data_IF_767459771909
#
_entry.id   IF_767459771909
#
_cell.length_a   1.000
_cell.length_b   1.000
_cell.length_c   1.000
_cell.angle_alpha   90.00
_cell.angle_beta   90.00
_cell.angle_gamma   90.00
#
_symmetry.space_group_name_H-M   'P 1'
#
loop_
_entity.id
_entity.type
_entity.pdbx_description
1 polymer ?
#
# COMPACT_ATOMS: atom_id res chain seq x y z
N UNK A 1 48.71 13.00 -6.03
CA UNK A 1 47.29 13.68 -5.03
C UNK A 1 46.15 13.56 -5.96
N UNK A 2 46.45 13.15 -6.81
CA UNK A 2 45.41 13.56 -8.39
C UNK A 2 43.95 12.41 -8.02
N UNK A 3 44.71 11.10 -7.71
CA UNK A 3 43.51 9.71 -7.70
C UNK A 3 42.20 10.01 -6.19
N UNK A 4 43.14 10.45 -5.09
CA UNK A 4 41.81 10.67 -4.03
C UNK A 4 40.91 11.67 -4.60
N UNK A 5 41.18 12.65 -4.97
CA UNK A 5 40.07 13.79 -5.56
C UNK A 5 39.01 13.19 -6.27
N UNK A 6 39.31 12.09 -7.26
CA UNK A 6 38.53 11.39 -8.35
C UNK A 6 37.53 10.62 -7.80
N UNK A 7 38.34 9.50 -6.84
CA UNK A 7 37.35 8.43 -5.70
C UNK A 7 36.27 9.15 -4.97
N UNK A 8 36.94 10.27 -4.09
CA UNK A 8 36.03 11.38 -3.42
C UNK A 8 34.41 11.67 -4.47
N UNK A 9 35.01 12.70 -5.25
CA UNK A 9 33.82 13.10 -5.95
C UNK A 9 32.57 11.79 -6.89
N UNK A 10 33.75 10.79 -6.84
CA UNK A 10 32.42 9.51 -7.45
C UNK A 10 31.84 8.97 -5.75
N UNK A 11 32.46 8.56 -5.17
CA UNK A 11 31.49 7.97 -3.91
C UNK A 11 30.53 9.10 -3.48
N UNK A 12 30.84 10.69 -3.26
CA UNK A 12 29.60 11.38 -3.28
C UNK A 12 28.38 11.43 -4.22
N UNK A 13 28.74 11.28 -5.57
CA UNK A 13 27.83 11.25 -6.46
C UNK A 13 26.72 9.79 -6.37
N UNK A 14 27.56 8.43 -6.08
CA UNK A 14 27.06 7.13 -5.67
C UNK A 14 25.97 7.33 -4.64
N UNK A 15 26.65 8.04 -3.12
CA UNK A 15 25.69 8.47 -2.53
C UNK A 15 24.16 9.00 -2.63
N UNK A 16 24.61 10.06 -3.44
CA UNK A 16 23.40 10.91 -4.11
C UNK A 16 22.47 10.22 -4.43
N UNK A 17 22.29 9.15 -5.62
CA UNK A 17 21.51 8.11 -5.99
C UNK A 17 20.98 7.11 -4.96
N UNK A 18 22.05 6.71 -4.18
CA UNK A 18 21.75 5.06 -3.51
C UNK A 18 20.78 6.05 -2.13
N UNK A 19 21.03 7.32 -1.94
CA UNK A 19 20.05 8.25 -0.63
C UNK A 19 18.56 8.16 -1.10
N UNK A 20 18.40 8.91 -2.56
CA UNK A 20 17.35 9.41 -2.88
C UNK A 20 16.46 7.65 -3.18
N UNK A 21 17.13 6.34 -3.76
CA UNK A 21 16.37 5.26 -4.05
C UNK A 21 16.04 4.57 -2.53
N UNK A 22 16.92 4.60 -1.56
CA UNK A 22 16.26 4.36 -0.55
C UNK A 22 15.17 4.89 0.97
N UNK A 23 15.24 6.31 0.22
CA UNK A 23 14.35 7.31 0.62
C UNK A 23 12.49 6.95 -0.28
N UNK A 24 13.21 6.85 -1.04
CA UNK A 24 11.88 6.74 -2.31
C UNK A 24 11.10 5.60 -2.05
N UNK A 25 12.14 4.15 -1.89
CA UNK A 25 11.92 2.66 -1.97
C UNK A 25 11.07 2.69 -0.05
N UNK A 26 11.14 3.75 0.79
CA UNK A 26 10.45 3.31 2.48
C UNK A 26 9.27 3.69 2.11
N UNK A 27 9.13 5.18 1.29
CA UNK A 27 8.02 6.14 1.72
C UNK A 27 6.92 5.58 0.45
N UNK A 28 7.27 5.19 -0.91
CA UNK A 28 6.27 5.43 -1.96
C UNK A 28 5.82 3.40 -2.34
N UNK A 29 4.66 4.02 -2.62
CA UNK A 29 4.31 2.60 -2.85
C UNK A 29 3.52 1.84 -4.20
N UNK A 30 5.43 2.16 -5.07
CA UNK A 30 5.02 1.83 -6.42
C UNK A 30 6.45 0.86 -6.57
N UNK A 31 6.92 0.54 -7.73
CA UNK A 31 7.50 -0.52 -7.96
C UNK A 31 9.39 0.43 -8.42
N UNK A 32 9.69 -0.80 -7.52
CA UNK A 32 10.87 -0.26 -7.19
C UNK A 32 11.81 0.16 -8.59
N UNK A 33 11.54 -0.77 -9.46
CA UNK A 33 12.41 -0.45 -10.86
C UNK A 33 11.33 0.88 -11.17
N UNK A 34 10.82 1.54 -11.28
CA UNK A 34 9.78 2.81 -11.43
C UNK A 34 10.34 3.84 -11.08
N UNK A 35 10.88 3.35 -9.53
CA UNK A 35 11.73 4.77 -8.63
C UNK A 35 13.29 4.53 -9.29
N UNK A 36 13.90 3.83 -9.55
CA UNK A 36 15.03 2.85 -9.89
C UNK A 36 15.03 4.08 -11.63
N UNK A 37 14.34 3.86 -12.06
CA UNK A 37 14.65 4.21 -13.52
C UNK A 37 14.40 5.76 -13.53
N UNK A 38 13.19 6.43 -12.54
CA UNK A 38 13.18 8.08 -12.40
C UNK A 38 14.50 8.50 -12.28
N UNK A 39 15.19 7.92 -10.92
CA UNK A 39 16.56 8.55 -10.08
C UNK A 39 17.39 8.53 -11.14
N UNK A 40 17.63 7.27 -11.85
CA UNK A 40 18.40 7.26 -12.93
C UNK A 40 18.82 8.25 -13.91
N UNK A 41 17.28 8.67 -14.12
CA UNK A 41 17.31 9.75 -15.54
C UNK A 41 17.41 10.91 -14.77
N UNK A 42 17.25 11.32 -13.45
CA UNK A 42 17.67 12.64 -12.69
C UNK A 42 19.30 12.53 -12.43
N UNK A 43 19.98 11.43 -12.43
CA UNK A 43 21.63 11.21 -12.33
C UNK A 43 22.05 10.46 -13.21
N UNK A 44 22.52 10.62 -14.40
CA UNK A 44 23.11 9.69 -15.47
C UNK A 44 23.66 9.30 -14.79
N UNK A 45 25.35 10.60 -14.51
CA UNK A 45 26.61 10.07 -14.86
C UNK A 45 26.42 9.14 -13.52
N UNK A 46 26.12 9.34 -12.58
CA UNK A 46 25.80 7.95 -11.14
C UNK A 46 24.99 6.62 -11.48
N UNK A 47 24.24 6.63 -12.03
CA UNK A 47 23.36 5.48 -12.58
C UNK A 47 24.25 4.86 -13.56
N UNK A 48 25.17 5.17 -13.80
CA UNK A 48 26.28 4.07 -14.75
C UNK A 48 26.84 3.42 -13.68
N UNK A 49 27.19 4.06 -12.33
CA UNK A 49 27.99 3.47 -11.50
C UNK A 49 27.24 2.72 -10.16
N UNK A 50 25.73 2.82 -10.40
CA UNK A 50 24.95 2.05 -9.63
C UNK A 50 23.72 1.42 -10.32
N UNK A 51 24.04 0.18 -10.63
CA UNK A 51 23.44 -0.12 -11.87
C UNK A 51 22.43 -1.01 -10.99
N UNK A 52 20.77 -1.31 -11.41
CA UNK A 52 19.94 -1.97 -10.78
C UNK A 52 20.14 -3.17 -10.42
N UNK A 53 20.93 -4.04 -10.39
CA UNK A 53 21.20 -5.44 -9.70
C UNK A 53 21.69 -5.60 -8.79
N UNK A 54 22.38 -3.59 -7.89
CA UNK A 54 23.16 -3.24 -6.57
C UNK A 54 21.74 -2.35 -6.12
N UNK A 55 20.88 -1.45 -6.93
CA UNK A 55 20.22 -0.69 -6.18
C UNK A 55 18.76 -2.00 -5.88
N UNK A 56 18.54 -2.60 -6.83
CA UNK A 56 17.04 -3.34 -5.79
C UNK A 56 17.47 -4.03 -4.27
N UNK A 57 18.51 -4.70 -4.32
CA UNK A 57 18.61 -5.59 -3.26
C UNK A 57 18.46 -4.72 -1.86
N UNK A 58 19.03 -3.57 -2.06
CA UNK A 58 18.90 -2.49 -0.88
C UNK A 58 17.68 -1.77 -1.01
N UNK A 59 17.02 -1.64 -1.83
CA UNK A 59 15.83 -0.94 -2.09
C UNK A 59 14.86 -1.72 -1.46
N UNK A 60 14.77 -3.13 -2.25
CA UNK A 60 14.15 -4.21 -1.27
C UNK A 60 13.81 -4.49 -0.04
N UNK A 61 15.41 -4.37 0.70
CA UNK A 61 16.24 -4.52 2.39
C UNK A 61 15.07 -3.14 2.93
N UNK A 62 16.13 -1.72 2.50
CA UNK A 62 14.95 -0.37 3.15
C UNK A 62 13.73 -0.49 2.78
N UNK A 63 12.92 -0.81 1.84
CA UNK A 63 11.60 -1.09 1.87
C UNK A 63 10.66 -2.12 2.82
N UNK A 64 11.32 -3.48 3.07
CA UNK A 64 10.90 -4.00 4.00
C UNK A 64 11.29 -3.61 5.64
N UNK A 65 12.47 -3.04 5.76
CA UNK A 65 12.99 -2.99 7.10
C UNK A 65 12.27 -1.29 7.58
N UNK A 66 11.28 -0.60 6.63
CA UNK A 66 10.75 0.40 7.13
C UNK A 66 8.97 0.21 7.42
N UNK A 67 8.46 -0.83 6.97
CA UNK A 67 7.35 -1.99 7.82
C UNK A 67 7.69 -1.29 8.97
N UNK A 68 6.07 -1.37 9.80
CA UNK A 68 5.81 -1.74 10.97
C UNK A 68 5.61 -3.05 11.66
N UNK A 69 6.19 -3.16 12.81
CA UNK A 69 6.09 -5.00 13.32
C UNK A 69 4.41 -5.37 12.77
N UNK A 70 4.58 -6.38 12.50
CA UNK A 70 3.10 -7.34 11.91
C UNK A 70 2.14 -7.39 13.08
N UNK A 71 0.94 -6.49 12.33
CA UNK A 71 -0.27 -6.60 13.71
C UNK A 71 -0.54 -8.05 14.12
N UNK A 72 -1.08 -8.23 15.34
CA UNK A 72 -1.68 -9.70 15.67
C UNK A 72 -3.38 -9.13 15.55
N UNK A 73 -3.99 -8.19 15.42
CA UNK A 73 -5.27 -8.34 15.11
C UNK A 73 -5.60 -7.61 14.06
N UNK A 74 -7.03 -7.55 13.81
CA UNK A 74 -7.73 -5.91 12.97
C UNK A 74 -7.75 -4.72 13.59
N UNK A 75 -7.59 -4.75 14.68
CA UNK A 75 -7.79 -3.65 15.85
C UNK A 75 -6.28 -3.37 16.12
N UNK A 76 -5.65 -3.84 15.91
CA UNK A 76 -4.12 -3.30 15.74
C UNK A 76 -3.69 -2.85 14.37
N UNK A 77 -4.37 -3.59 13.47
CA UNK A 77 -3.87 -3.12 11.87
C UNK A 77 -4.60 -1.19 12.01
N UNK A 78 -5.49 -1.60 12.43
CA UNK A 78 -6.30 -0.10 12.16
C UNK A 78 -5.74 0.81 12.76
N UNK A 79 -5.25 0.37 14.22
CA UNK A 79 -4.33 1.33 15.48
C UNK A 79 -3.04 2.14 14.10
N UNK A 80 -2.24 1.00 13.59
CA UNK A 80 -1.34 1.43 12.77
C UNK A 80 -1.48 2.70 11.49
N UNK A 81 -2.62 2.50 10.94
CA UNK A 81 -3.17 2.92 10.04
C UNK A 81 -3.50 4.32 10.86
N UNK A 82 -3.79 4.71 11.93
CA UNK A 82 -4.81 5.55 12.22
C UNK A 82 -3.29 6.67 12.69
N UNK A 83 -2.08 5.38 12.98
CA UNK A 83 -0.96 6.75 13.44
C UNK A 83 -0.35 6.99 12.45
N UNK A 84 -0.70 6.44 11.35
CA UNK A 84 0.12 7.04 9.59
C UNK A 84 1.63 6.20 9.64
N UNK A 85 1.72 5.17 10.52
CA UNK A 85 2.88 3.79 10.21
C UNK A 85 2.56 3.56 8.42
N UNK A 86 1.58 3.14 8.41
CA UNK A 86 0.72 2.71 6.75
C UNK A 86 0.63 3.71 5.69
N UNK A 87 0.97 5.28 5.89
CA UNK A 87 0.47 6.38 5.18
C UNK A 87 0.95 6.13 3.64
N UNK A 88 2.10 5.42 3.27
CA UNK A 88 2.53 4.83 1.83
C UNK A 88 1.36 4.18 0.80
N UNK A 89 0.51 3.52 1.62
CA UNK A 89 -0.72 3.02 1.25
C UNK A 89 -1.65 3.79 0.69
N UNK A 90 -1.71 4.54 -0.42
CA UNK A 90 -2.77 5.30 -0.85
C UNK A 90 -3.79 5.12 -1.88
N UNK A 91 -4.60 5.73 -2.44
CA UNK A 91 -5.46 5.81 -3.58
C UNK A 91 -5.89 7.10 -3.66
N UNK A 92 -5.54 7.70 -5.10
CA UNK A 92 -6.06 8.58 -5.44
C UNK A 92 -5.50 10.03 -4.24
N UNK A 93 -4.11 9.72 -4.12
CA UNK A 93 -3.44 10.53 -3.25
C UNK A 93 -4.14 10.91 -1.95
N UNK A 94 -5.14 9.72 -1.14
CA UNK A 94 -5.80 9.79 0.10
C UNK A 94 -5.42 8.43 0.46
N UNK A 95 -5.53 8.32 1.36
CA UNK A 95 -5.20 6.95 2.84
C UNK A 95 -6.03 6.31 1.50
N UNK A 96 -5.79 4.92 1.76
CA UNK A 96 -6.87 3.96 1.05
C UNK A 96 -7.59 3.42 2.60
N UNK A 97 -7.45 3.47 3.84
CA UNK A 97 -7.74 3.32 5.00
C UNK A 97 -8.92 4.25 4.79
N UNK A 98 -10.33 3.74 5.02
CA UNK A 98 -11.15 4.93 5.53
C UNK A 98 -11.44 4.39 7.20
N UNK A 99 -11.42 3.64 7.88
CA UNK A 99 -11.70 2.99 9.11
C UNK A 99 -11.96 1.55 9.30
N UNK A 100 -12.26 1.96 11.00
CA UNK A 100 -12.41 0.36 11.17
C UNK A 100 -13.87 -0.06 11.72
N UNK A 101 -14.43 -0.72 12.11
CA UNK A 101 -15.95 -1.20 13.03
C UNK A 101 -15.70 -2.32 13.28
N UNK A 102 -16.59 -2.03 14.76
CA UNK A 102 -16.63 -3.07 16.08
C UNK A 102 -18.24 -3.63 15.91
N UNK A 103 -18.02 -4.72 15.70
CA UNK A 103 -20.08 -5.66 15.51
C UNK A 103 -20.10 -5.38 17.21
N UNK A 104 -21.30 -6.16 17.55
CA UNK A 104 -22.10 -6.87 18.96
C UNK A 104 -21.38 -7.83 19.09
N UNK A 105 -20.70 -8.84 18.78
CA UNK A 105 -20.26 -9.60 19.20
C UNK A 105 -18.45 -9.04 19.46
N UNK A 106 -18.23 -8.16 19.00
CA UNK A 106 -16.64 -7.06 19.67
C UNK A 106 -16.12 -8.06 18.50
N UNK A 107 -16.54 -8.18 17.15
CA UNK A 107 -15.36 -8.77 16.64
C UNK A 107 -14.81 -7.62 15.09
N UNK A 108 -14.00 -7.13 14.92
CA UNK A 108 -13.69 -6.13 14.29
C UNK A 108 -13.47 -6.42 12.71
N UNK A 109 -13.69 -5.57 11.65
CA UNK A 109 -13.45 -5.39 10.34
C UNK A 109 -12.88 -3.96 10.17
N UNK A 110 -11.87 -3.98 9.01
CA UNK A 110 -10.89 -3.17 8.39
C UNK A 110 -11.59 -2.44 7.06
N UNK A 111 -11.80 -1.62 6.84
CA UNK A 111 -12.35 -1.03 5.98
C UNK A 111 -11.18 0.15 4.91
N UNK A 112 -11.13 -0.75 3.78
CA UNK A 112 -10.24 0.00 2.89
C UNK A 112 -10.89 0.30 1.24
N UNK A 113 -10.73 1.79 1.67
CA UNK A 113 -11.77 2.18 0.25
C UNK A 113 -11.00 3.67 -0.37
N UNK A 114 -11.45 4.00 -1.43
CA UNK A 114 -10.86 5.53 -1.50
C UNK A 114 -12.52 5.95 -1.95
N UNK A 115 -12.76 6.79 -1.26
CA UNK A 115 -14.14 7.51 -1.36
C UNK A 115 -14.33 8.61 -2.54
N UNK A 116 -12.99 8.83 -3.28
CA UNK A 116 -12.64 9.72 -4.22
C UNK A 116 -13.02 8.45 -5.45
N UNK A 117 -12.78 7.93 -5.62
CA UNK A 117 -13.13 6.53 -6.06
C UNK A 117 -14.88 6.30 -6.70
N UNK A 118 -15.20 6.20 -4.96
CA UNK A 118 -16.92 5.75 -5.27
C UNK A 118 -17.03 7.00 -5.46
N UNK A 119 -17.02 7.86 -5.54
CA UNK A 119 -18.05 8.92 -5.96
C UNK A 119 -17.66 9.20 -7.11
N UNK A 120 -16.91 9.38 -7.86
CA UNK A 120 -16.68 8.91 -9.12
C UNK A 120 -17.26 8.43 -10.02
N UNK A 121 -17.51 6.76 -9.21
CA UNK A 121 -18.47 5.80 -10.19
C UNK A 121 -19.86 6.31 -9.45
N UNK A 122 -20.71 6.55 -8.56
CA UNK A 122 -21.33 7.06 -8.30
C UNK A 122 -22.31 7.91 -9.12
N UNK A 123 -21.19 9.05 -9.48
CA UNK A 123 -21.51 9.80 -10.48
C UNK A 123 -21.59 9.79 -11.72
N UNK A 124 -21.66 8.36 -12.68
CA UNK A 124 -21.63 7.88 -13.63
C UNK A 124 -22.62 6.82 -13.14
N UNK A 125 -24.18 7.07 -12.35
CA UNK A 125 -24.70 6.42 -12.25
C UNK A 125 -25.43 5.03 -12.10
N UNK A 126 -23.93 4.53 -11.77
CA UNK A 126 -24.00 3.03 -11.73
C UNK A 126 -24.73 2.46 -10.84
N UNK A 127 -25.73 1.16 -11.09
CA UNK A 127 -26.78 1.16 -9.84
C UNK A 127 -26.79 -0.35 -9.72
N UNK A 128 -25.50 -1.22 -10.16
CA UNK A 128 -25.13 -2.36 -10.17
C UNK A 128 -24.23 -2.44 -8.84
N UNK A 129 -24.05 -3.23 -8.22
CA UNK A 129 -22.75 -3.57 -7.19
C UNK A 129 -22.70 -4.95 -7.11
N UNK A 130 -21.86 -5.78 -6.79
CA UNK A 130 -21.33 -6.94 -6.75
C UNK A 130 -20.32 -6.75 -5.27
N UNK A 131 -20.81 -8.13 -4.85
CA UNK A 131 -19.52 -8.39 -3.12
C UNK A 131 -19.25 -9.97 -3.73
N UNK A 132 -17.73 -9.83 -3.33
CA UNK A 132 -17.16 -11.17 -3.58
C UNK A 132 -16.36 -11.63 -2.77
N UNK A 133 -16.45 -12.54 -1.48
CA UNK A 133 -15.66 -12.72 -0.18
C UNK A 133 -14.09 -13.84 -0.62
N UNK A 134 -13.69 -13.36 -0.67
CA UNK A 134 -12.23 -14.23 -1.21
C UNK A 134 -11.54 -15.19 0.42
N UNK A 135 -11.68 -16.28 0.49
CA UNK A 135 -11.45 -17.31 1.34
C UNK A 135 -9.94 -17.57 1.65
N UNK A 136 -9.11 -17.56 0.88
CA UNK A 136 -7.73 -18.02 1.00
C UNK A 136 -6.53 -16.73 0.85
N UNK A 137 -7.16 -15.50 1.15
CA UNK A 137 -5.78 -14.34 1.21
C UNK A 137 -5.85 -13.75 2.54
N UNK A 138 -6.56 -14.47 3.29
CA UNK A 138 -6.56 -13.89 5.00
C UNK A 138 -5.36 -13.86 5.40
N UNK A 139 -4.59 -13.77 6.60
CA UNK A 139 -3.66 -14.18 7.80
C UNK A 139 -4.74 -14.73 8.73
N UNK A 140 -4.08 -16.29 8.77
CA UNK A 140 -4.52 -17.18 9.97
C UNK A 140 -4.89 -16.31 11.49
N UNK A 141 -4.16 -15.53 11.73
CA UNK A 141 -4.27 -14.93 13.04
C UNK A 141 -5.03 -13.59 12.46
N UNK A 142 -5.45 -13.17 11.85
CA UNK A 142 -5.70 -11.30 11.89
C UNK A 142 -7.50 -11.67 11.01
N UNK A 143 -7.79 -12.76 10.20
CA UNK A 143 -8.92 -12.90 9.99
C UNK A 143 -10.04 -13.93 9.20
N UNK A 144 -11.23 -13.80 8.59
CA UNK A 144 -11.39 -15.23 7.86
C UNK A 144 -11.75 -14.72 6.84
N UNK A 145 -12.11 -13.72 6.71
CA UNK A 145 -12.04 -12.98 5.15
C UNK A 145 -11.97 -12.29 4.28
N UNK A 146 -11.79 -11.56 3.16
CA UNK A 146 -11.29 -10.34 2.88
C UNK A 146 -12.99 -10.60 1.74
N UNK A 147 -13.50 -9.02 2.31
CA UNK A 147 -14.75 -8.93 1.29
C UNK A 147 -14.76 -7.84 0.23
N UNK A 148 -15.14 -8.05 -0.66
CA UNK A 148 -14.59 -6.91 -1.92
C UNK A 148 -15.87 -6.80 -2.32
N UNK A 149 -16.05 -5.38 -2.50
CA UNK A 149 -17.12 -4.76 -2.96
C UNK A 149 -16.77 -4.06 -4.47
N UNK A 150 -17.91 -4.33 -5.64
CA UNK A 150 -17.29 -3.94 -7.23
C UNK A 150 -18.30 -3.68 -7.72
N UNK A 151 -18.49 -2.55 -8.20
CA UNK A 151 -19.06 -1.90 -9.34
C UNK A 151 -18.97 -2.49 -10.74
N UNK A 152 -20.26 -2.63 -11.11
CA UNK A 152 -20.39 -3.33 -12.32
C UNK A 152 -20.04 -1.89 -13.99
N UNK A 153 -19.52 -1.62 -14.86
CA UNK A 153 -19.33 -1.24 -15.61
C UNK A 153 -18.88 -1.53 -16.73
N UNK A 154 -19.70 -1.18 -18.19
CA UNK A 154 -19.47 -2.13 -18.65
C UNK A 154 -19.34 -3.89 -19.24
N UNK A 155 -19.59 -4.41 -17.83
CA UNK A 155 -19.65 -5.93 -17.43
C UNK A 155 -18.26 -6.22 -17.44
N UNK A 156 -17.74 -4.93 -16.97
CA UNK A 156 -16.16 -5.05 -16.27
C UNK A 156 -16.81 -5.23 -14.43
N UNK A 157 -16.07 -5.59 -13.54
CA UNK A 157 -16.36 -5.72 -12.22
C UNK A 157 -14.84 -4.56 -12.17
N UNK A 158 -14.95 -4.32 -10.77
CA UNK A 158 -14.22 -2.81 -10.84
C UNK A 158 -14.26 -2.87 -9.19
N UNK A 159 -12.82 -3.18 -8.44
CA UNK A 159 -13.22 -3.39 -6.73
C UNK A 159 -13.01 -1.56 -6.52
N UNK A 160 -14.03 -1.20 -5.49
CA UNK A 160 -13.90 -0.15 -5.21
C UNK A 160 -13.97 0.06 -3.38
N UNK A 161 -14.02 -1.04 -2.48
CA UNK A 161 -13.88 -1.43 -1.31
C UNK A 161 -13.36 -2.57 -0.64
N UNK A 162 -12.85 -2.61 0.06
CA UNK A 162 -12.20 -4.24 0.59
C UNK A 162 -12.77 -3.89 2.37
N UNK A 163 -13.40 -4.75 2.59
CA UNK A 163 -13.42 -5.13 4.11
C UNK A 163 -12.18 -6.45 4.38
N UNK A 164 -11.32 -5.82 5.25
CA UNK A 164 -10.86 -7.29 6.22
C UNK A 164 -11.60 -7.77 7.43
N UNK A 165 -12.43 -9.05 7.86
CA UNK A 165 -13.48 -9.45 8.69
C UNK A 165 -12.51 -10.12 9.27
N UNK A 166 -12.77 -10.18 10.88
CA UNK A 166 -11.97 -11.03 12.16
C UNK A 166 -13.93 -12.07 11.64
N UNK A 167 -14.74 -12.02 11.40
CA UNK A 167 -15.98 -12.91 11.61
C UNK A 167 -17.04 -12.63 10.09
N UNK A 168 -17.66 -14.11 9.72
CA UNK A 168 -18.45 -14.04 8.26
C UNK A 168 -20.10 -13.73 8.90
N UNK A 169 -20.24 -13.29 10.55
CA UNK A 169 -21.35 -13.40 10.66
C UNK A 169 -22.08 -12.21 10.05
N UNK A 170 -23.18 -11.94 10.19
CA UNK A 170 -24.65 -11.24 10.10
C UNK A 170 -24.19 -9.64 10.46
N UNK A 171 -23.78 -10.21 11.78
CA UNK A 171 -23.63 -8.84 12.59
C UNK A 171 -22.16 -8.41 11.91
N UNK A 172 -21.42 -8.72 11.48
CA UNK A 172 -19.82 -8.26 11.14
C UNK A 172 -20.17 -7.82 9.70
N UNK A 173 -21.20 -8.44 8.48
CA UNK A 173 -21.78 -7.48 7.53
C UNK A 173 -22.62 -6.36 7.55
N UNK A 174 -23.65 -6.69 8.46
CA UNK A 174 -23.97 -5.12 9.13
C UNK A 174 -23.88 -4.19 9.20
N UNK A 175 -22.99 -3.97 10.26
CA UNK A 175 -21.73 -3.16 10.86
C UNK A 175 -20.90 -2.55 10.00
N UNK A 176 -20.16 -3.54 8.92
CA UNK A 176 -19.78 -3.01 7.44
C UNK A 176 -20.62 -2.14 6.55
N UNK A 177 -21.53 -2.87 6.50
CA UNK A 177 -22.83 -2.12 5.04
C UNK A 177 -22.98 -0.81 5.72
N UNK A 178 -23.64 -0.63 6.77
CA UNK A 178 -23.74 0.61 7.38
C UNK A 178 -22.60 1.26 7.90
N UNK A 179 -21.71 1.49 7.70
CA UNK A 179 -20.43 2.44 7.33
C UNK A 179 -20.48 3.31 6.26
#
# INVERSE_FOLDING_TARGET
>A
MFLNGFMYRHNGKKNGIADALKKRSKNENISLKLIYDDEAQRHRVAAGLYPWSTAESIMRSVRRSSLPALPQSLHELAVKFDNGDLSRYMCCNNSIFSGSVRDSDGKYSVILACRHLINLVLSHGITEVHADATFKVVPTNMGSQLLSIHFMMDNVSIPIAYALMETKSRNSYKCMMDY
#
